data_IF_332164016008
#
_entry.id   IF_332164016008
#
_cell.length_a   1.000
_cell.length_b   1.000
_cell.length_c   1.000
_cell.angle_alpha   90.00
_cell.angle_beta   90.00
_cell.angle_gamma   90.00
#
_symmetry.space_group_name_H-M   'P 1'
#
loop_
_entity.id
_entity.type
_entity.pdbx_description
1 polymer ?
#
# COMPACT_ATOMS: atom_id res chain seq x y z
N UNK A 1 -26.82 -37.13 -16.04
CA UNK A 1 -25.79 -35.93 -16.30
C UNK A 1 -24.35 -36.32 -15.89
N UNK A 2 -23.73 -36.66 -16.38
CA UNK A 2 -22.14 -37.20 -15.68
C UNK A 2 -21.54 -36.34 -15.41
N UNK A 3 -21.21 -36.06 -14.30
CA UNK A 3 -19.74 -35.15 -14.13
C UNK A 3 -18.48 -35.26 -14.94
N UNK A 4 -18.08 -34.32 -14.81
CA UNK A 4 -16.79 -34.53 -15.91
C UNK A 4 -15.53 -35.03 -15.26
N UNK A 5 -15.21 -36.17 -14.66
CA UNK A 5 -14.38 -37.07 -14.18
C UNK A 5 -13.10 -36.79 -15.49
N UNK A 6 -11.59 -36.19 -14.88
CA UNK A 6 -10.09 -36.37 -15.66
C UNK A 6 -10.21 -37.49 -15.33
N UNK A 7 -8.87 -37.91 -16.15
CA UNK A 7 -8.48 -39.62 -16.60
C UNK A 7 -7.48 -39.64 -14.66
N UNK A 8 -7.50 -39.02 -14.00
CA UNK A 8 -6.97 -38.55 -12.64
C UNK A 8 -8.04 -39.10 -11.26
N UNK A 9 -9.12 -39.26 -11.96
CA UNK A 9 -9.96 -39.65 -10.75
C UNK A 9 -10.84 -38.36 -9.71
N UNK A 10 -10.16 -37.43 -9.88
CA UNK A 10 -10.14 -35.97 -9.17
C UNK A 10 -11.58 -35.14 -10.07
N UNK A 11 -12.41 -34.72 -8.64
CA UNK A 11 -13.40 -34.01 -9.40
C UNK A 11 -13.11 -32.55 -9.61
N UNK A 12 -13.54 -31.71 -10.51
CA UNK A 12 -12.89 -30.71 -10.61
C UNK A 12 -13.55 -28.96 -9.74
N UNK A 13 -15.01 -29.18 -9.27
CA UNK A 13 -15.35 -28.57 -8.07
C UNK A 13 -14.74 -28.59 -7.03
N UNK A 14 -14.14 -29.39 -6.36
CA UNK A 14 -13.29 -30.08 -5.25
C UNK A 14 -11.91 -29.31 -5.22
N UNK A 15 -11.15 -29.06 -6.54
CA UNK A 15 -10.00 -28.02 -6.89
C UNK A 15 -9.94 -27.24 -6.24
N UNK A 16 -11.05 -26.23 -6.89
CA UNK A 16 -10.62 -24.46 -6.63
C UNK A 16 -10.47 -24.18 -4.67
N UNK A 17 -11.71 -25.32 -4.16
CA UNK A 17 -11.39 -25.09 -2.40
C UNK A 17 -10.34 -25.96 -1.97
N UNK A 18 -9.42 -27.00 -2.86
CA UNK A 18 -8.52 -27.96 -1.97
C UNK A 18 -6.88 -27.00 -2.36
N UNK A 19 -7.15 -26.17 -3.69
CA UNK A 19 -5.99 -25.46 -4.08
C UNK A 19 -5.32 -24.70 -2.94
N UNK A 20 -6.82 -23.53 -2.82
CA UNK A 20 -6.43 -22.67 -1.37
C UNK A 20 -5.96 -23.27 -0.38
N UNK A 21 -6.37 -24.28 -0.05
CA UNK A 21 -5.91 -25.28 1.23
C UNK A 21 -4.58 -26.14 1.06
N UNK A 22 -3.92 -26.72 -0.38
CA UNK A 22 -2.69 -27.12 -0.53
C UNK A 22 -1.46 -26.09 -0.19
N UNK A 23 -1.89 -24.94 -0.83
CA UNK A 23 -0.34 -23.80 -0.53
C UNK A 23 -0.26 -23.90 1.11
N UNK A 24 -0.82 -23.67 1.90
CA UNK A 24 -0.84 -24.02 3.15
C UNK A 24 0.02 -25.14 3.68
N UNK A 25 0.22 -26.20 3.41
CA UNK A 25 0.85 -27.18 3.77
C UNK A 25 2.35 -27.67 2.51
N UNK A 26 2.65 -26.64 2.18
CA UNK A 26 4.34 -26.66 1.23
C UNK A 26 5.21 -26.07 2.30
N UNK A 27 6.24 -27.02 2.66
CA UNK A 27 7.19 -27.11 3.91
C UNK A 27 7.28 -25.30 3.98
N UNK A 28 6.98 -24.81 5.16
CA UNK A 28 7.22 -23.90 6.08
C UNK A 28 8.54 -23.19 5.79
N UNK A 29 8.89 -22.76 5.02
CA UNK A 29 11.02 -22.00 4.75
C UNK A 29 10.54 -21.16 6.73
N UNK A 30 11.70 -21.45 7.13
CA UNK A 30 11.75 -21.23 8.92
C UNK A 30 11.55 -19.44 8.09
N UNK A 31 10.58 -18.54 9.46
CA UNK A 31 10.45 -17.30 8.48
C UNK A 31 12.16 -16.81 9.94
N UNK A 32 12.92 -16.14 8.60
CA UNK A 32 14.27 -15.53 8.98
C UNK A 32 13.93 -13.88 9.55
N UNK A 33 15.28 -13.82 10.41
CA UNK A 33 14.83 -12.30 11.11
C UNK A 33 15.59 -11.49 10.29
N UNK A 34 16.27 -11.78 8.97
CA UNK A 34 15.97 -10.87 7.50
C UNK A 34 14.69 -10.79 6.85
N UNK A 35 13.72 -11.66 7.49
CA UNK A 35 12.24 -11.75 6.30
C UNK A 35 11.33 -10.90 7.34
N UNK A 36 11.40 -11.01 8.88
CA UNK A 36 11.25 -10.20 10.44
C UNK A 36 11.09 -8.77 9.47
N UNK A 37 12.50 -8.51 9.24
CA UNK A 37 13.03 -7.04 8.94
C UNK A 37 12.55 -6.57 8.03
N UNK A 38 12.43 -7.35 7.02
CA UNK A 38 12.00 -6.81 5.66
C UNK A 38 10.31 -6.20 5.68
N UNK A 39 9.56 -7.35 6.60
CA UNK A 39 7.75 -7.08 6.53
C UNK A 39 8.04 -5.85 7.50
N UNK A 40 8.88 -5.67 8.85
CA UNK A 40 8.92 -4.49 9.51
C UNK A 40 8.62 -3.33 8.85
N UNK A 41 10.07 -3.08 7.82
CA UNK A 41 10.67 -2.14 7.23
C UNK A 41 8.99 -1.79 6.24
N UNK A 42 8.36 -3.06 5.93
CA UNK A 42 7.12 -2.78 4.92
C UNK A 42 6.25 -2.17 5.49
N UNK A 43 5.71 -2.18 6.69
CA UNK A 43 5.28 -1.70 8.00
C UNK A 43 5.47 -0.42 7.98
N UNK A 44 6.34 0.01 8.27
CA UNK A 44 6.79 1.18 8.79
C UNK A 44 7.13 2.20 7.45
N UNK A 45 6.97 1.98 5.94
CA UNK A 45 7.04 2.65 5.13
C UNK A 45 5.04 2.81 4.56
N UNK A 46 4.42 1.93 5.21
CA UNK A 46 2.76 2.75 5.07
C UNK A 46 2.82 3.22 5.78
N UNK A 47 3.31 3.32 7.21
CA UNK A 47 2.80 4.31 8.43
C UNK A 47 3.40 5.78 7.92
N UNK A 48 4.61 5.77 7.52
CA UNK A 48 5.77 6.97 6.82
C UNK A 48 5.00 7.51 5.87
N UNK A 49 4.55 6.83 4.72
CA UNK A 49 3.24 7.21 3.90
C UNK A 49 1.71 8.11 3.91
N UNK A 50 1.41 6.95 4.80
CA UNK A 50 0.02 7.95 5.71
C UNK A 50 0.14 9.00 6.80
N UNK A 51 0.72 8.86 7.64
CA UNK A 51 1.40 10.17 7.98
C UNK A 51 1.49 11.77 7.09
N UNK A 52 2.99 11.16 6.21
CA UNK A 52 3.23 12.60 5.38
C UNK A 52 2.09 12.95 4.59
N UNK A 53 1.04 11.74 3.93
CA UNK A 53 -0.16 12.30 3.00
C UNK A 53 -1.18 12.99 4.01
N UNK A 54 -0.96 12.06 5.33
CA UNK A 54 -1.92 13.30 6.34
C UNK A 54 -2.10 14.81 6.50
N UNK A 55 -0.11 14.94 6.76
CA UNK A 55 -0.03 16.10 6.56
C UNK A 55 -0.12 17.39 5.96
N UNK A 56 0.55 16.38 4.83
CA UNK A 56 0.42 17.62 3.32
C UNK A 56 -1.16 17.52 2.85
N UNK A 57 -2.32 16.26 2.85
CA UNK A 57 -3.47 16.84 2.22
C UNK A 57 -4.07 17.76 3.07
N UNK A 58 -4.16 17.83 4.80
CA UNK A 58 -4.70 19.11 5.66
C UNK A 58 -3.86 20.17 5.62
N UNK A 59 -2.59 20.02 5.81
CA UNK A 59 -2.18 21.54 5.68
C UNK A 59 -2.77 22.14 4.13
N UNK A 60 -3.14 21.48 3.15
CA UNK A 60 -3.33 22.29 1.97
C UNK A 60 -4.57 22.84 1.72
N UNK A 61 -5.50 21.94 2.78
CA UNK A 61 -6.99 22.24 2.91
C UNK A 61 -7.67 23.19 3.67
N UNK A 62 -6.84 22.93 4.71
CA UNK A 62 -6.64 24.38 6.06
C UNK A 62 -6.19 25.53 5.58
N UNK A 63 -5.13 25.41 5.07
CA UNK A 63 -4.00 26.68 4.31
C UNK A 63 -4.96 27.82 3.03
N UNK A 64 -6.22 26.63 2.26
CA UNK A 64 -6.93 27.25 1.48
C UNK A 64 -8.14 27.71 1.40
N UNK A 65 -8.35 26.74 2.73
CA UNK A 65 -9.87 27.98 3.21
C UNK A 65 -9.44 29.03 4.32
N UNK A 66 -8.32 28.63 5.14
CA UNK A 66 -7.95 29.19 5.65
C UNK A 66 -7.31 31.09 4.79
N UNK A 67 -7.18 30.93 3.55
CA UNK A 67 -6.50 32.08 2.89
C UNK A 67 -7.85 32.59 2.30
N UNK A 68 -9.19 31.80 2.37
CA UNK A 68 -10.43 32.15 0.91
C UNK A 68 -11.74 32.61 2.39
N UNK A 69 -11.05 32.30 3.82
CA UNK A 69 -12.54 32.80 4.68
C UNK A 69 -11.59 32.88 6.46
N UNK A 70 -12.26 34.01 6.83
CA UNK A 70 -11.47 34.47 8.08
C UNK A 70 -12.75 33.81 9.19
N UNK A 71 -13.59 32.84 8.86
CA UNK A 71 -14.31 31.53 9.97
C UNK A 71 -13.15 30.69 10.60
N UNK A 72 -13.53 30.34 11.97
CA UNK A 72 -12.32 29.08 12.40
C UNK A 72 -12.85 28.22 11.98
N UNK A 73 -14.59 28.10 12.70
CA UNK A 73 -15.40 26.83 12.36
C UNK A 73 -15.35 26.41 10.87
N UNK A 74 -15.17 27.09 9.98
CA UNK A 74 -15.12 26.81 8.42
C UNK A 74 -14.00 25.69 8.15
N UNK A 75 -12.56 26.30 8.92
CA UNK A 75 -11.74 26.00 9.10
C UNK A 75 -11.64 24.92 9.76
N UNK A 76 -12.00 24.50 10.62
CA UNK A 76 -11.75 23.36 11.83
C UNK A 76 -13.36 22.05 11.24
N UNK A 77 -14.21 22.28 11.01
CA UNK A 77 -14.86 21.67 10.13
C UNK A 77 -14.38 20.96 8.81
N UNK A 78 -13.88 21.65 8.16
CA UNK A 78 -12.72 21.34 6.82
C UNK A 78 -11.85 20.74 7.06
N UNK A 79 -10.86 20.70 8.38
CA UNK A 79 -9.81 19.97 8.57
C UNK A 79 -10.31 18.92 8.78
N UNK A 80 -11.06 18.85 10.00
CA UNK A 80 -11.61 17.31 10.77
C UNK A 80 -12.34 16.61 9.56
N UNK A 81 -13.28 17.10 8.40
CA UNK A 81 -13.88 16.03 7.29
C UNK A 81 -12.93 15.56 6.75
N UNK A 82 -11.78 16.56 6.21
CA UNK A 82 -10.59 15.78 4.94
C UNK A 82 -9.97 14.80 6.35
N UNK A 83 -9.85 14.95 7.24
CA UNK A 83 -9.26 13.89 8.29
C UNK A 83 -9.37 12.66 7.84
N UNK A 84 -10.90 13.16 8.47
CA UNK A 84 -11.99 11.61 8.60
C UNK A 84 -12.17 10.80 7.55
N UNK A 85 -12.45 11.54 5.93
CA UNK A 85 -12.78 11.02 4.37
C UNK A 85 -10.72 10.73 4.59
N UNK A 86 -10.09 11.10 4.61
CA UNK A 86 -9.01 10.59 4.04
C UNK A 86 -8.55 9.82 4.33
N UNK A 87 -8.52 9.90 6.01
CA UNK A 87 -8.18 8.38 7.08
C UNK A 87 -9.02 7.10 6.42
N UNK A 88 -10.43 7.51 6.00
CA UNK A 88 -11.05 6.11 5.46
C UNK A 88 -11.19 5.68 3.93
N UNK A 89 -10.87 6.64 3.36
CA UNK A 89 -10.16 6.12 1.74
C UNK A 89 -8.76 6.02 1.65
N UNK A 90 -8.13 6.09 2.71
CA UNK A 90 -6.34 5.39 2.80
C UNK A 90 -6.71 3.91 3.20
N UNK A 91 -7.38 3.86 4.17
CA UNK A 91 -7.82 2.83 4.61
C UNK A 91 -8.26 1.77 3.75
N UNK A 92 -9.38 1.86 2.75
CA UNK A 92 -10.42 1.57 1.58
C UNK A 92 -9.55 1.15 0.54
N UNK A 93 -8.65 2.20 0.44
CA UNK A 93 -7.78 2.26 -0.63
C UNK A 93 -6.46 1.18 -0.43
N UNK A 94 -6.37 0.64 0.67
CA UNK A 94 -4.83 -0.68 1.40
C UNK A 94 -5.86 -1.69 1.22
N UNK A 95 -7.18 -1.89 1.69
CA UNK A 95 -7.68 -2.68 1.51
C UNK A 95 -7.94 -3.48 0.21
N UNK A 96 -8.75 -2.98 -0.52
CA UNK A 96 -8.94 -2.72 -2.25
C UNK A 96 -7.75 -3.10 -3.07
N UNK A 97 -6.37 -2.53 -2.71
CA UNK A 97 -5.42 -3.13 -3.38
C UNK A 97 -4.74 -4.10 -3.21
N UNK A 98 -4.88 -4.36 -1.69
CA UNK A 98 -4.56 -5.68 -0.71
C UNK A 98 -5.32 -6.87 -1.72
N UNK A 99 -6.34 -6.80 -1.67
CA UNK A 99 -7.70 -7.48 -2.00
C UNK A 99 -7.41 -7.86 -3.57
N UNK A 100 -7.11 -6.83 -4.81
CA UNK A 100 -6.71 -6.57 -6.55
C UNK A 100 -5.45 -7.83 -6.67
N UNK A 101 -4.22 -7.58 -5.49
CA UNK A 101 -3.12 -8.24 -5.44
C UNK A 101 -3.45 -9.83 -5.07
N UNK A 102 -4.25 -9.80 -4.45
CA UNK A 102 -4.67 -11.68 -3.85
C UNK A 102 -5.20 -12.10 -5.07
N UNK A 103 -5.90 -11.37 -6.07
CA UNK A 103 -7.07 -11.68 -7.13
C UNK A 103 -5.92 -12.27 -8.26
N UNK A 104 -5.32 -11.14 -8.79
CA UNK A 104 -4.26 -11.46 -9.33
C UNK A 104 -3.02 -12.37 -9.06
N UNK A 105 -2.87 -12.77 -7.90
CA UNK A 105 -2.20 -13.77 -7.46
C UNK A 105 -3.08 -15.40 -7.41
N UNK A 106 -4.28 -15.16 -7.25
CA UNK A 106 -4.95 -16.43 -7.17
C UNK A 106 -5.14 -16.94 -8.40
N UNK A 107 -5.21 -15.96 -9.63
CA UNK A 107 -5.70 -16.07 -10.92
C UNK A 107 -4.22 -16.55 -11.02
N UNK A 108 -3.19 -16.29 -11.35
CA UNK A 108 -2.15 -16.99 -11.72
C UNK A 108 -1.98 -18.38 -11.25
N UNK A 109 -2.03 -18.91 -9.59
CA UNK A 109 -2.05 -20.14 -9.12
C UNK A 109 -2.85 -21.10 -10.25
N UNK A 110 -4.23 -20.30 -10.20
CA UNK A 110 -5.37 -21.55 -11.26
C UNK A 110 -5.31 -21.34 -12.19
N UNK A 111 -3.88 -20.78 -13.39
CA UNK A 111 -3.70 -20.54 -14.24
C UNK A 111 -2.80 -21.81 -14.68
N UNK A 112 -1.76 -22.01 -13.62
CA UNK A 112 -0.72 -23.08 -13.50
C UNK A 112 -1.18 -24.02 -13.52
N UNK A 113 -2.26 -24.25 -12.51
CA UNK A 113 -2.75 -25.44 -11.88
C UNK A 113 -3.59 -26.36 -12.82
N UNK A 114 -4.63 -25.52 -14.40
CA UNK A 114 -4.90 -26.01 -15.41
C UNK A 114 -3.82 -26.15 -16.36
N UNK A 115 -2.49 -26.17 -16.24
CA UNK A 115 -1.65 -26.12 -17.08
C UNK A 115 -0.93 -27.37 -16.97
N UNK A 116 -0.68 -27.65 -15.70
CA UNK A 116 -0.57 -29.26 -14.77
C UNK A 116 -1.37 -30.59 -15.32
N UNK A 117 -2.35 -30.24 -16.00
CA UNK A 117 -2.85 -31.27 -17.13
C UNK A 117 -2.41 -31.91 -18.11
N UNK A 118 -1.48 -30.59 -18.75
CA UNK A 118 -0.27 -31.33 -19.30
C UNK A 118 0.93 -31.44 -19.30
N UNK A 119 1.53 -32.30 -17.90
CA UNK A 119 2.85 -32.59 -17.72
C UNK A 119 3.84 -32.34 -18.33
N UNK A 120 4.16 -33.02 -19.54
CA UNK A 120 4.88 -33.33 -20.56
C UNK A 120 5.37 -31.78 -20.89
N UNK A 121 4.66 -30.75 -21.42
CA UNK A 121 4.89 -29.63 -21.61
C UNK A 121 5.41 -28.82 -20.83
N UNK A 122 4.57 -28.64 -19.57
CA UNK A 122 5.13 -28.20 -18.13
C UNK A 122 6.39 -28.54 -17.43
N UNK A 123 7.13 -29.81 -18.07
CA UNK A 123 8.10 -30.29 -17.57
C UNK A 123 9.48 -30.30 -18.11
N UNK A 124 9.20 -29.41 -19.87
CA UNK A 124 9.47 -29.28 -20.54
C UNK A 124 9.91 -27.77 -20.20
N UNK A 125 9.09 -27.12 -20.00
CA UNK A 125 9.01 -25.36 -19.27
C UNK A 125 9.95 -25.35 -18.25
N UNK A 126 9.56 -25.87 -17.17
CA UNK A 126 10.18 -25.97 -15.94
C UNK A 126 12.18 -26.70 -16.40
N UNK A 127 12.39 -27.25 -17.11
CA UNK A 127 13.23 -27.73 -17.60
C UNK A 127 13.91 -26.35 -18.50
N UNK A 128 13.89 -25.72 -19.21
CA UNK A 128 14.65 -24.39 -19.52
C UNK A 128 14.79 -23.07 -18.71
N UNK A 129 13.68 -23.47 -17.51
CA UNK A 129 13.76 -22.18 -16.20
C UNK A 129 14.96 -23.09 -15.76
N UNK A 130 14.74 -23.97 -15.21
CA UNK A 130 16.40 -24.36 -14.58
C UNK A 130 17.75 -24.29 -15.36
N UNK A 131 17.60 -24.66 -16.64
CA UNK A 131 18.79 -23.91 -17.73
C UNK A 131 19.24 -22.91 -17.47
N UNK A 132 18.13 -22.04 -17.26
CA UNK A 132 18.31 -20.45 -17.58
C UNK A 132 19.09 -19.69 -16.17
N UNK A 133 18.12 -20.45 -14.82
CA UNK A 133 19.20 -20.54 -13.42
C UNK A 133 20.50 -20.97 -13.74
N UNK A 134 20.94 -21.29 -14.74
CA UNK A 134 22.32 -22.27 -15.20
C UNK A 134 22.96 -23.00 -14.48
N UNK A 135 22.20 -23.85 -14.55
CA UNK A 135 22.05 -25.82 -14.08
C UNK A 135 22.37 -26.39 -15.35
N UNK A 136 23.14 -27.24 -15.04
CA UNK A 136 23.52 -27.99 -16.56
C UNK A 136 21.82 -28.89 -16.91
N UNK A 137 21.80 -29.57 -17.71
CA UNK A 137 20.97 -30.81 -18.17
C UNK A 137 20.75 -31.63 -17.59
N UNK A 138 21.57 -32.38 -16.62
CA UNK A 138 21.28 -33.57 -15.94
C UNK A 138 21.12 -33.19 -14.58
N UNK A 139 21.67 -31.77 -14.01
CA UNK A 139 20.66 -30.97 -12.59
C UNK A 139 19.59 -30.68 -13.15
N UNK A 140 19.39 -29.97 -13.85
CA UNK A 140 17.61 -29.31 -14.00
C UNK A 140 16.67 -30.64 -14.54
N UNK A 141 17.52 -31.74 -15.18
CA UNK A 141 16.46 -32.71 -15.28
C UNK A 141 16.29 -33.30 -13.90
N UNK A 142 17.39 -33.58 -13.00
CA UNK A 142 17.22 -34.02 -11.70
C UNK A 142 16.09 -33.53 -10.96
N UNK A 143 16.53 -31.96 -10.72
CA UNK A 143 15.37 -30.95 -9.77
C UNK A 143 14.26 -31.12 -10.59
N UNK A 144 13.79 -30.94 -11.80
CA UNK A 144 12.01 -31.04 -12.14
C UNK A 144 11.45 -32.68 -11.67
N UNK A 145 12.18 -33.89 -12.50
CA UNK A 145 11.62 -34.69 -11.46
C UNK A 145 11.27 -35.15 -10.57
N UNK A 146 12.72 -34.34 -9.13
CA UNK A 146 12.05 -34.30 -7.67
C UNK A 146 10.74 -33.36 -7.60
N UNK A 147 10.53 -32.00 -8.56
CA UNK A 147 9.63 -31.60 -8.28
C UNK A 147 8.38 -32.32 -8.45
N UNK A 148 8.25 -32.93 -9.79
CA UNK A 148 7.21 -33.52 -9.74
C UNK A 148 6.30 -34.32 -9.34
N UNK A 149 7.75 -35.23 -7.96
CA UNK A 149 6.88 -36.04 -7.26
C UNK A 149 6.05 -35.30 -6.01
N UNK A 150 6.11 -33.90 -5.62
CA UNK A 150 5.19 -33.25 -4.91
C UNK A 150 4.20 -32.17 -5.45
N UNK A 151 3.65 -32.31 -6.48
CA UNK A 151 2.53 -31.63 -7.28
C UNK A 151 2.76 -30.54 -6.47
N UNK A 152 2.20 -29.71 -4.85
CA UNK A 152 2.34 -28.67 -4.31
C UNK A 152 3.38 -27.78 -4.56
N UNK A 153 4.78 -28.23 -4.57
CA UNK A 153 6.18 -27.95 -4.42
C UNK A 153 5.88 -27.21 -6.12
N UNK A 154 6.02 -28.49 -7.00
CA UNK A 154 6.07 -28.11 -8.32
C UNK A 154 5.25 -26.52 -8.68
N UNK A 155 3.85 -27.10 -8.23
CA UNK A 155 3.36 -25.51 -8.75
C UNK A 155 3.65 -24.60 -8.62
N UNK A 156 4.03 -24.32 -7.23
CA UNK A 156 4.55 -23.61 -6.38
C UNK A 156 5.91 -22.63 -7.12
N UNK A 157 6.70 -23.76 -7.23
CA UNK A 157 7.61 -23.14 -8.28
C UNK A 157 7.51 -22.75 -9.42
N UNK A 158 6.68 -23.61 -10.51
CA UNK A 158 6.27 -22.83 -11.24
C UNK A 158 5.55 -21.32 -11.15
N UNK A 159 4.54 -21.48 -10.64
CA UNK A 159 3.88 -19.96 -10.15
C UNK A 159 5.28 -18.79 -9.81
N UNK A 160 6.48 -18.93 -9.08
CA UNK A 160 7.58 -18.25 -8.84
C UNK A 160 8.50 -18.09 -10.21
N UNK A 161 8.73 -19.03 -10.56
CA UNK A 161 9.40 -19.03 -11.93
C UNK A 161 9.13 -18.25 -13.14
N UNK A 162 7.86 -18.40 -13.68
CA UNK A 162 6.95 -17.95 -14.56
C UNK A 162 6.54 -16.49 -14.09
N UNK A 163 5.94 -16.38 -12.64
CA UNK A 163 4.85 -14.98 -12.37
C UNK A 163 6.26 -13.84 -12.02
N UNK A 164 6.95 -14.83 -11.27
CA UNK A 164 8.48 -13.99 -10.29
C UNK A 164 7.50 -13.83 -9.00
N UNK A 165 6.18 -14.70 -8.41
CA UNK A 165 5.16 -14.40 -7.26
C UNK A 165 5.40 -15.39 -6.32
N UNK A 166 6.10 -14.36 -5.15
CA UNK A 166 5.88 -15.57 -3.84
C UNK A 166 4.69 -15.49 -3.21
N UNK A 167 3.69 -16.88 -3.72
CA UNK A 167 2.84 -17.28 -2.74
C UNK A 167 2.48 -17.04 -1.55
N UNK A 168 3.41 -17.32 -0.40
CA UNK A 168 3.76 -16.37 0.38
C UNK A 168 3.13 -15.29 1.25
N UNK A 169 3.33 -14.32 0.17
CA UNK A 169 2.87 -12.52 0.22
C UNK A 169 1.87 -12.62 -0.04
N UNK A 170 1.03 -13.58 -0.75
CA UNK A 170 -0.45 -13.11 -0.99
C UNK A 170 -1.13 -13.34 0.71
N UNK A 171 -0.74 -14.56 1.84
CA UNK A 171 -1.54 -15.10 2.47
C UNK A 171 -2.04 -13.73 3.47
N UNK A 172 -0.80 -12.59 3.60
CA UNK A 172 -1.18 -12.16 4.31
C UNK A 172 -2.90 -11.45 4.14
N UNK A 173 -3.62 -11.82 5.11
CA UNK A 173 -4.94 -11.51 4.82
C UNK A 173 -5.17 -10.47 6.41
N UNK A 174 -4.38 -9.56 7.08
CA UNK A 174 -4.73 -8.95 8.06
C UNK A 174 -5.21 -7.49 7.64
N UNK A 175 -6.30 -7.23 8.68
CA UNK A 175 -6.51 -5.46 8.24
C UNK A 175 -5.60 -4.90 9.30
N UNK A 176 -4.71 -5.68 9.15
CA UNK A 176 -3.20 -5.08 10.25
C UNK A 176 -2.85 -3.22 9.66
N UNK A 177 -2.66 -3.68 7.95
CA UNK A 177 -2.10 -2.38 7.21
C UNK A 177 -3.28 -1.58 6.97
N UNK A 178 -4.56 -2.07 6.69
CA UNK A 178 -5.82 -1.36 6.69
C UNK A 178 -5.61 -0.01 7.93
N UNK A 179 -5.85 -0.46 8.81
CA UNK A 179 -5.79 0.02 9.97
C UNK A 179 -4.48 0.83 10.27
N UNK A 180 -3.74 0.68 10.14
CA UNK A 180 -2.22 1.08 10.21
C UNK A 180 -1.91 2.48 9.24
N UNK A 181 -2.76 2.38 7.42
CA UNK A 181 -2.24 3.27 6.53
C UNK A 181 -3.41 4.43 7.24
N UNK A 182 -4.76 3.92 8.04
CA UNK A 182 -5.69 4.78 8.48
C UNK A 182 -5.07 5.77 9.25
N UNK A 183 -5.15 5.40 10.57
CA UNK A 183 -4.59 5.43 11.76
C UNK A 183 -3.17 6.49 11.44
N UNK A 184 -2.29 6.30 10.46
CA UNK A 184 -0.86 7.21 10.39
C UNK A 184 -1.93 8.07 9.76
N UNK A 185 -2.58 8.42 8.70
CA UNK A 185 -2.66 9.27 8.02
C UNK A 185 -3.85 9.95 8.63
N UNK A 186 -4.87 9.41 10.23
CA UNK A 186 -5.45 10.81 11.09
C UNK A 186 -4.72 10.85 11.38
N UNK A 187 -3.34 10.53 12.50
CA UNK A 187 -2.14 11.22 13.00
C UNK A 187 -2.04 12.61 12.51
N UNK A 188 -1.25 12.32 11.10
CA UNK A 188 -0.78 13.21 9.90
C UNK A 188 -1.86 14.53 10.13
N UNK A 189 -2.55 13.79 9.80
CA UNK A 189 -3.54 14.78 9.34
C UNK A 189 -4.03 16.02 10.54
N UNK A 190 -3.72 15.66 11.87
CA UNK A 190 -4.35 16.33 13.00
C UNK A 190 -3.67 16.87 13.39
N UNK A 191 -2.11 17.39 12.97
CA UNK A 191 -1.18 18.28 13.33
C UNK A 191 -1.49 19.86 12.80
N UNK A 192 -1.94 19.56 11.46
CA UNK A 192 -2.00 21.02 11.42
C UNK A 192 -3.47 21.75 11.73
N UNK A 193 -4.30 20.84 11.89
CA UNK A 193 -6.07 21.21 12.33
C UNK A 193 -5.69 21.36 13.74
N UNK A 194 -4.41 21.10 14.43
CA UNK A 194 -4.44 21.18 16.35
C UNK A 194 -4.25 22.90 16.54
N UNK A 195 -3.62 23.03 15.22
CA UNK A 195 -3.53 24.53 15.39
C UNK A 195 -4.37 25.35 15.46
N UNK A 196 -5.89 25.06 15.03
CA UNK A 196 -6.49 25.80 14.86
C UNK A 196 -7.39 25.96 16.54
N UNK A 197 -6.91 24.81 16.84
CA UNK A 197 -7.90 24.38 18.40
C UNK A 197 -7.47 25.28 19.20
N UNK A 198 -6.37 25.72 19.19
CA UNK A 198 -6.03 26.63 20.55
C UNK A 198 -6.56 28.38 20.18
N UNK A 199 -6.80 29.05 21.34
CA UNK A 199 -7.21 30.25 21.65
C UNK A 199 -6.52 31.55 20.75
N UNK A 200 -5.77 31.35 19.11
CA UNK A 200 -4.64 32.56 19.02
C UNK A 200 -5.50 33.05 17.84
N UNK A 201 -5.01 34.31 17.48
CA UNK A 201 -5.50 34.66 16.51
C UNK A 201 -5.18 33.86 15.03
N UNK A 202 -6.45 33.96 14.26
CA UNK A 202 -6.16 32.99 12.83
C UNK A 202 -4.70 32.95 12.22
N UNK A 203 -4.13 33.93 12.12
CA UNK A 203 -2.75 34.20 11.43
C UNK A 203 -1.56 33.58 12.15
N UNK A 204 -2.08 33.62 13.76
CA UNK A 204 -0.64 32.94 14.30
C UNK A 204 -1.22 31.21 14.16
N UNK A 205 -2.80 30.54 14.33
CA UNK A 205 -2.62 29.54 13.92
C UNK A 205 -2.30 29.13 12.70
N UNK A 206 -2.11 29.62 11.35
CA UNK A 206 -1.85 29.29 10.14
C UNK A 206 -0.12 29.11 10.22
N UNK A 207 0.04 30.04 10.74
CA UNK A 207 2.37 30.16 11.24
C UNK A 207 2.00 28.82 12.19
N UNK A 208 1.31 28.69 13.30
CA UNK A 208 1.97 27.56 13.63
C UNK A 208 1.48 26.26 13.34
N UNK A 209 0.57 26.59 12.03
CA UNK A 209 0.37 24.96 11.58
C UNK A 209 1.04 24.57 11.00
N UNK A 210 1.44 25.23 9.61
CA UNK A 210 2.73 25.33 9.00
C UNK A 210 3.65 25.34 9.75
N UNK A 211 4.47 26.14 10.99
CA UNK A 211 5.62 25.38 11.64
C UNK A 211 5.70 23.84 12.26
N UNK A 212 4.55 23.55 12.90
CA UNK A 212 4.27 22.00 13.08
C UNK A 212 4.62 21.03 11.79
N UNK A 213 3.49 21.67 10.95
CA UNK A 213 3.49 20.83 9.60
C UNK A 213 5.44 20.07 9.42
N UNK A 214 5.70 21.53 9.20
CA UNK A 214 7.37 21.40 7.94
C UNK A 214 8.24 20.82 9.31
N UNK A 215 8.07 21.24 10.90
CA UNK A 215 8.50 20.02 11.74
C UNK A 215 8.43 18.40 11.67
N UNK A 216 7.56 18.06 11.45
CA UNK A 216 6.95 16.89 11.27
C UNK A 216 6.95 16.31 9.86
N UNK A 217 7.02 16.88 8.85
CA UNK A 217 7.31 16.16 7.48
C UNK A 217 9.51 16.22 7.57
N UNK A 218 9.84 17.29 8.36
CA UNK A 218 11.35 16.79 8.48
C UNK A 218 11.51 15.98 8.82
N UNK A 219 10.59 15.25 10.40
CA UNK A 219 11.28 14.71 10.77
C UNK A 219 11.02 13.38 10.24
N UNK A 220 9.78 12.92 9.94
CA UNK A 220 9.89 11.68 8.83
C UNK A 220 10.43 11.43 7.76
N UNK A 221 10.71 12.37 6.92
CA UNK A 221 11.32 12.42 5.52
C UNK A 221 12.88 11.89 6.16
N UNK A 222 13.58 12.19 7.45
CA UNK A 222 14.66 12.37 7.77
C UNK A 222 14.75 10.79 8.32
N UNK A 223 13.51 10.59 9.48
CA UNK A 223 13.31 9.15 9.55
C UNK A 223 13.54 8.16 8.10
N UNK A 224 12.47 8.29 7.10
CA UNK A 224 12.40 7.24 6.27
C UNK A 224 13.93 7.48 5.57
N UNK A 225 14.67 8.62 5.12
CA UNK A 225 15.59 8.73 4.57
C UNK A 225 16.56 8.01 5.25
N UNK A 226 17.02 7.59 6.68
CA UNK A 226 17.81 6.84 7.17
C UNK A 226 17.35 5.39 7.47
N UNK A 227 16.04 5.21 7.23
CA UNK A 227 15.43 3.55 7.11
C UNK A 227 15.82 3.33 5.50
N UNK A 228 16.13 4.18 4.63
CA UNK A 228 16.53 3.78 3.38
C UNK A 228 17.71 4.09 2.87
N UNK A 229 18.49 3.64 3.96
CA UNK A 229 19.95 3.96 3.89
C UNK A 229 20.65 5.31 3.13
N UNK A 230 19.83 6.12 3.28
CA UNK A 230 19.80 7.60 2.18
C UNK A 230 20.55 8.65 3.01
N UNK A 231 20.85 10.25 2.86
CA UNK A 231 21.08 11.32 3.56
C UNK A 231 19.64 11.75 4.29
N UNK A 232 19.26 11.44 5.99
CA UNK A 232 18.75 11.75 6.27
C UNK A 232 17.84 13.46 6.27
N UNK A 233 19.22 14.18 6.07
CA UNK A 233 18.74 15.39 6.15
C UNK A 233 18.48 16.14 4.76
N UNK A 234 18.75 15.30 3.45
CA UNK A 234 18.56 15.77 2.07
C UNK A 234 16.90 15.16 2.02
N UNK A 235 16.81 13.84 2.85
CA UNK A 235 15.56 13.11 2.24
C UNK A 235 14.30 14.16 3.19
N UNK A 236 14.67 14.82 4.49
CA UNK A 236 13.86 15.67 4.94
C UNK A 236 13.28 16.83 4.29
N UNK A 237 14.74 17.73 3.66
CA UNK A 237 14.66 18.80 3.16
C UNK A 237 13.38 18.80 2.14
N UNK A 238 13.77 17.24 0.83
CA UNK A 238 13.16 17.10 -0.14
C UNK A 238 11.19 17.13 -0.06
N UNK A 239 11.16 16.37 1.26
CA UNK A 239 9.48 16.57 2.08
C UNK A 239 8.99 17.39 2.20
N UNK A 240 9.90 18.47 3.10
CA UNK A 240 9.46 19.88 3.29
C UNK A 240 9.48 20.70 2.07
N UNK A 241 10.12 20.56 1.08
CA UNK A 241 9.84 21.11 -0.24
C UNK A 241 8.69 20.38 -0.73
N UNK A 242 8.27 19.72 -1.10
CA UNK A 242 6.68 19.21 -1.40
C UNK A 242 5.47 19.72 -0.54
N UNK A 243 5.98 20.03 0.78
CA UNK A 243 5.08 20.46 1.54
C UNK A 243 5.59 22.01 1.61
N UNK A 244 5.90 23.01 1.32
CA UNK A 244 6.16 24.01 0.89
C UNK A 244 5.33 24.26 -0.48
N UNK A 245 5.31 23.61 -1.37
CA UNK A 245 4.91 23.54 -2.65
C UNK A 245 3.16 23.37 -2.74
N UNK A 246 2.84 22.43 -1.63
CA UNK A 246 1.46 22.41 -1.58
C UNK A 246 0.13 23.60 -0.92
N UNK A 247 1.70 24.10 -0.08
CA UNK A 247 1.38 25.09 0.92
C UNK A 247 0.92 26.47 0.00
N UNK A 248 1.83 26.56 -0.95
CA UNK A 248 1.98 27.44 -1.41
C UNK A 248 0.68 27.28 -3.23
N UNK A 249 0.45 26.23 -3.56
CA UNK A 249 -0.70 26.10 -4.32
C UNK A 249 -2.08 25.97 -3.13
N UNK A 250 -2.16 25.67 -2.19
CA UNK A 250 -3.22 25.74 -2.06
C UNK A 250 -3.71 27.22 -1.46
N UNK A 251 -2.90 27.80 -0.78
CA UNK A 251 -2.86 29.57 -0.53
C UNK A 251 -3.19 30.31 -1.86
N UNK A 252 -2.24 30.06 -2.75
CA UNK A 252 -2.51 30.97 -4.29
C UNK A 252 -3.99 30.50 -4.57
N UNK A 253 -4.65 29.42 -4.00
CA UNK A 253 -5.65 28.41 -5.04
C UNK A 253 -7.27 29.71 -4.11
N UNK A 254 -6.98 29.59 -2.56
CA UNK A 254 -8.00 29.76 -1.53
C UNK A 254 -7.86 31.86 -1.88
N UNK A 255 -6.55 31.94 -2.23
CA UNK A 255 -6.50 33.53 -2.34
C UNK A 255 -7.18 34.00 -3.89
N UNK A 256 -7.03 33.50 -4.69
CA UNK A 256 -7.41 34.14 -5.95
C UNK A 256 -8.68 33.32 -6.49
N UNK A 257 -9.45 31.92 -6.32
CA UNK A 257 -10.19 31.22 -6.83
C UNK A 257 -11.96 32.17 -6.35
N UNK A 258 -11.60 32.56 -5.08
CA UNK A 258 -13.31 33.03 -4.92
C UNK A 258 -13.63 34.41 -5.69
N UNK A 259 -12.32 35.14 -5.63
CA UNK A 259 -12.79 36.24 -6.50
C UNK A 259 -13.40 36.23 -7.73
N UNK A 260 -13.25 34.81 -8.36
CA UNK A 260 -13.74 34.42 -9.86
C UNK A 260 -14.90 34.46 -10.21
N UNK A 261 -15.30 33.77 -9.08
CA UNK A 261 -16.79 33.34 -8.98
C UNK A 261 -17.97 34.38 -8.01
N UNK A 262 -17.19 35.48 -8.18
CA UNK A 262 -17.85 36.65 -7.30
C UNK A 262 -18.48 36.58 -5.90
N UNK A 263 -18.37 37.50 -5.42
CA UNK A 263 -18.50 37.68 -3.40
C UNK A 263 -20.02 36.91 -3.55
N UNK A 264 -20.24 36.00 -3.63
CA UNK A 264 -21.26 34.84 -2.81
C UNK A 264 -20.28 34.32 -1.59
N UNK A 265 -20.74 35.37 -0.97
CA UNK A 265 -20.50 34.65 0.87
C UNK A 265 -21.90 33.63 0.60
N UNK A 266 -21.66 32.84 0.95
CA UNK A 266 -22.51 31.44 1.40
C UNK A 266 -23.06 31.58 2.71
N UNK A 267 -24.09 32.98 2.75
CA UNK A 267 -24.69 33.15 3.78
C UNK A 267 -25.84 32.02 3.52
N UNK A 268 -25.25 30.72 4.34
CA UNK A 268 -26.04 29.40 5.07
C UNK A 268 -27.19 30.56 6.30
N UNK A 269 -27.62 31.02 5.72
CA UNK A 269 -29.24 31.35 6.28
C UNK A 269 -29.53 30.84 7.28
N UNK A 270 -30.01 31.16 8.30
CA UNK A 270 -31.23 31.43 9.30
C UNK A 270 -31.35 29.88 9.66
#
# INVERSE_FOLDING_TARGET
>A
MSEPVNSLGINVENRSTSVAGRGRNAARIPDTPQRQRLERERGIRQVVFGMQDGILTTLGIVTGVGSASIDRSTILITGLLSMLVGAMSMGVGEYLGGKAEREVVQSAIELEAREMDKPAAEFAEQLAYYKLKGFTDEEALMNVRRLQKNPDIWLHEMVRDEFGIDLREAENDGLRPVFAMAGSFAIGASLPVLSYLLPLPLGSALWLSLFTAVVALFTIGAFAGNLAGRNPILTGLEIVAFGAAVFAISWAAGHFVPPLFGHGSISLGG
#
